data_IF_736664878723
#
_entry.id   IF_736664878723
#
_cell.length_a   1.000
_cell.length_b   1.000
_cell.length_c   1.000
_cell.angle_alpha   90.00
_cell.angle_beta   90.00
_cell.angle_gamma   90.00
#
_symmetry.space_group_name_H-M   'P 1'
#
loop_
_entity.id
_entity.type
_entity.pdbx_description
1 polymer ?
#
# COMPACT_ATOMS: atom_id res chain seq x y z
N UNK A 1 -8.22 1.09 21.05
CA UNK A 1 -8.30 0.60 19.01
C UNK A 1 -6.96 -0.03 18.59
N UNK A 2 -6.48 -1.23 18.21
CA UNK A 2 -5.30 -1.87 17.37
C UNK A 2 -5.06 -0.75 16.05
N UNK A 3 -4.30 -0.45 15.71
CA UNK A 3 -4.16 -0.20 14.17
C UNK A 3 -3.45 -1.08 13.26
N UNK A 4 -4.39 -1.79 12.74
CA UNK A 4 -4.42 -3.01 11.82
C UNK A 4 -3.67 -2.67 10.13
N UNK A 5 -3.06 -2.72 9.94
CA UNK A 5 -2.57 -2.70 8.72
C UNK A 5 -2.87 -4.35 8.16
N UNK A 6 -3.60 -5.08 7.29
CA UNK A 6 -3.44 -6.23 6.57
C UNK A 6 -3.98 -6.00 4.99
N UNK A 7 -3.09 -6.82 4.09
CA UNK A 7 -2.92 -7.06 3.01
C UNK A 7 -2.89 -8.38 2.90
N UNK A 8 -4.00 -8.69 1.63
CA UNK A 8 -3.82 -10.20 0.72
C UNK A 8 -4.31 -9.85 -0.40
N UNK A 9 -3.88 -11.15 -1.19
CA UNK A 9 -4.11 -11.15 -2.67
C UNK A 9 -5.16 -12.95 -2.73
N UNK A 10 -5.59 -12.47 -3.67
CA UNK A 10 -6.48 -13.59 -4.25
C UNK A 10 -6.47 -13.81 -6.01
N UNK A 11 -6.05 -14.84 -6.41
CA UNK A 11 -6.11 -15.46 -7.98
C UNK A 11 -7.76 -15.17 -8.41
N UNK A 12 -7.61 -14.95 -9.17
CA UNK A 12 -9.84 -14.80 -9.75
C UNK A 12 -9.29 -15.58 -11.02
N UNK A 13 -8.50 -15.35 -11.95
CA UNK A 13 -7.96 -16.52 -13.18
C UNK A 13 -6.95 -16.01 -13.65
N UNK A 14 -6.17 -17.08 -14.31
CA UNK A 14 -4.98 -17.01 -14.73
C UNK A 14 -4.64 -15.27 -15.11
N UNK A 15 -3.36 -15.03 -14.66
CA UNK A 15 -2.87 -13.10 -14.94
C UNK A 15 -3.81 -12.46 -14.47
N UNK A 16 -5.19 -12.42 -13.03
CA UNK A 16 -5.91 -11.76 -12.71
C UNK A 16 -5.49 -11.64 -10.76
N UNK A 17 -5.35 -11.36 -10.35
CA UNK A 17 -5.14 -10.86 -9.04
C UNK A 17 -6.12 -10.09 -8.33
N UNK A 18 -6.91 -10.07 -7.21
CA UNK A 18 -8.02 -9.29 -6.36
C UNK A 18 -6.73 -9.16 -4.79
N UNK A 19 -6.82 -7.50 -5.61
CA UNK A 19 -5.78 -6.92 -3.57
C UNK A 19 -7.08 -7.01 -2.99
N UNK A 20 -6.92 -7.05 -1.80
CA UNK A 20 -7.84 -6.43 -0.55
C UNK A 20 -6.99 -6.43 0.43
N UNK A 21 -7.58 -5.33 1.38
CA UNK A 21 -6.82 -5.66 2.87
C UNK A 21 -7.94 -4.35 3.83
N UNK A 22 -7.37 -4.42 4.89
CA UNK A 22 -7.57 -3.05 5.58
C UNK A 22 -6.72 -2.36 6.66
N UNK A 23 -6.67 -0.99 5.89
CA UNK A 23 -6.09 -0.49 7.47
C UNK A 23 -6.80 0.57 7.84
N UNK A 24 -6.41 0.05 9.54
CA UNK A 24 -7.10 0.69 10.75
C UNK A 24 -7.73 2.48 10.38
N UNK A 25 -8.60 3.00 10.15
CA UNK A 25 -8.94 4.05 9.92
C UNK A 25 -9.55 5.01 10.77
N UNK A 26 -8.93 6.16 11.42
CA UNK A 26 -9.86 6.72 12.56
C UNK A 26 -11.19 7.87 12.25
N UNK A 27 -12.43 7.05 12.80
CA UNK A 27 -14.04 7.53 12.86
C UNK A 27 -13.59 9.46 12.93
N UNK A 28 -14.55 9.96 12.48
CA UNK A 28 -14.52 11.18 11.78
C UNK A 28 -14.79 12.10 13.10
N UNK A 29 -15.51 11.41 14.80
CA UNK A 29 -15.71 11.42 15.92
C UNK A 29 -14.47 11.91 16.98
N UNK A 30 -13.41 10.56 16.55
CA UNK A 30 -12.20 11.43 17.23
C UNK A 30 -11.38 12.01 16.87
N UNK A 31 -11.61 13.03 15.86
CA UNK A 31 -11.04 13.88 15.16
C UNK A 31 -11.32 15.11 16.14
N UNK A 32 -12.33 15.07 16.97
CA UNK A 32 -12.71 15.88 17.77
C UNK A 32 -11.73 16.39 18.93
N UNK A 33 -11.30 17.23 19.01
CA UNK A 33 -9.93 17.62 20.09
C UNK A 33 -8.63 17.30 19.71
N UNK A 34 -8.68 16.71 18.47
CA UNK A 34 -6.84 16.14 18.68
C UNK A 34 -6.05 17.27 18.03
N UNK A 35 -4.87 17.91 18.38
CA UNK A 35 -3.60 18.89 17.85
C UNK A 35 -3.90 19.35 16.93
N UNK A 36 -4.72 18.19 15.63
CA UNK A 36 -4.53 18.57 14.14
C UNK A 36 -5.87 19.50 13.86
N UNK A 37 -6.97 19.48 15.06
CA UNK A 37 -8.46 20.06 14.44
C UNK A 37 -7.91 21.46 14.81
N UNK A 38 -7.18 22.15 15.24
CA UNK A 38 -7.10 23.82 15.30
C UNK A 38 -6.72 24.06 14.56
N UNK A 39 -5.95 23.24 13.10
CA UNK A 39 -5.58 24.15 12.72
C UNK A 39 -6.03 23.45 10.88
N UNK A 40 -7.03 21.75 10.85
CA UNK A 40 -7.32 20.81 9.69
C UNK A 40 -9.04 21.44 10.07
N UNK A 41 -9.63 21.93 11.26
CA UNK A 41 -11.27 21.85 11.30
C UNK A 41 -11.83 21.10 10.59
N UNK A 42 -11.30 19.80 10.48
CA UNK A 42 -12.10 18.93 9.75
C UNK A 42 -13.21 18.27 10.37
N UNK A 43 -13.30 18.12 11.65
CA UNK A 43 -14.32 17.69 12.31
C UNK A 43 -15.44 18.36 12.20
N UNK A 44 -15.25 19.76 11.76
CA UNK A 44 -16.52 20.35 12.07
C UNK A 44 -17.63 20.10 10.92
N UNK A 45 -16.36 20.14 9.24
CA UNK A 45 -16.44 20.13 8.19
C UNK A 45 -17.38 18.96 8.02
N UNK A 46 -16.44 18.09 8.08
CA UNK A 46 -17.16 16.35 8.32
C UNK A 46 -18.17 16.35 9.01
N UNK A 47 -18.79 16.35 10.26
CA UNK A 47 -19.51 16.33 10.76
C UNK A 47 -21.12 17.23 10.27
N UNK A 48 -20.66 18.46 9.50
CA UNK A 48 -21.66 19.20 8.68
C UNK A 48 -22.45 18.41 7.90
N UNK A 49 -21.19 17.39 6.75
CA UNK A 49 -21.45 16.78 5.65
C UNK A 49 -21.78 15.02 5.90
N UNK A 50 -22.31 14.70 7.54
CA UNK A 50 -22.33 13.76 7.73
C UNK A 50 -21.36 12.59 7.49
N UNK A 51 -19.89 13.24 7.32
CA UNK A 51 -19.13 11.74 6.91
C UNK A 51 -18.86 11.32 8.05
N UNK A 52 -18.90 9.90 8.07
CA UNK A 52 -18.05 8.72 9.28
C UNK A 52 -16.50 8.83 9.10
N UNK A 53 -15.86 8.71 8.03
CA UNK A 53 -14.37 8.82 8.12
C UNK A 53 -13.56 9.84 7.33
N UNK A 54 -12.29 9.57 7.10
CA UNK A 54 -11.65 10.96 6.57
C UNK A 54 -10.93 9.38 5.45
N UNK A 55 -10.91 10.24 4.16
CA UNK A 55 -10.55 8.70 3.20
C UNK A 55 -9.19 9.48 2.85
N UNK A 56 -8.12 9.52 2.63
CA UNK A 56 -7.02 9.45 2.25
C UNK A 56 -5.62 8.80 1.96
N UNK A 57 -6.02 7.88 2.84
CA UNK A 57 -4.63 6.98 2.82
C UNK A 57 -4.41 6.24 1.88
N UNK A 58 -3.26 6.05 1.42
CA UNK A 58 -2.65 5.10 -0.09
C UNK A 58 -1.96 3.68 0.51
N UNK A 59 -2.36 3.06 0.26
CA UNK A 59 -1.98 1.53 0.26
C UNK A 59 -0.94 1.32 -0.93
N UNK A 60 -0.06 1.06 -0.92
CA UNK A 60 1.19 0.97 -2.25
C UNK A 60 1.67 -0.62 -2.25
N UNK A 61 1.55 -1.17 -3.68
CA UNK A 61 1.86 -2.62 -3.71
C UNK A 61 2.50 -2.66 -4.84
N UNK A 62 3.88 -3.50 -5.15
CA UNK A 62 4.62 -3.89 -6.02
C UNK A 62 4.55 -5.78 -6.24
N UNK A 63 4.94 -6.38 -7.59
CA UNK A 63 4.98 -7.75 -7.78
C UNK A 63 6.35 -7.26 -8.93
N UNK A 64 7.60 -8.43 -8.06
CA UNK A 64 8.36 -8.17 -9.04
C UNK A 64 9.25 -9.62 -9.20
N UNK A 65 9.77 -9.97 -10.45
CA UNK A 65 10.45 -11.48 -10.14
C UNK A 65 11.52 -11.06 -8.69
N UNK A 66 11.47 -12.31 -8.17
CA UNK A 66 12.41 -12.73 -6.61
C UNK A 66 13.56 -12.23 -6.37
N UNK A 67 14.28 -11.94 -7.57
CA UNK A 67 15.60 -11.67 -7.91
C UNK A 67 15.98 -10.00 -7.97
N UNK A 68 14.40 -9.43 -8.24
CA UNK A 68 14.68 -7.92 -8.60
C UNK A 68 15.36 -7.17 -7.58
N UNK A 69 16.70 -6.03 -8.19
CA UNK A 69 16.73 -5.47 -7.25
C UNK A 69 16.86 -4.17 -7.42
N UNK A 70 16.48 -2.97 -6.68
CA UNK A 70 15.89 -1.40 -6.70
C UNK A 70 17.55 -1.13 -7.08
N UNK A 71 17.54 -0.77 -7.94
CA UNK A 71 19.20 0.01 -8.67
C UNK A 71 18.73 1.41 -9.02
N UNK A 72 18.08 2.00 -8.09
CA UNK A 72 17.10 3.31 -7.83
C UNK A 72 18.50 4.15 -7.98
N UNK A 73 19.89 3.75 -7.42
CA UNK A 73 21.23 4.48 -7.01
C UNK A 73 21.85 5.26 -8.10
N UNK A 74 21.66 5.11 -9.29
CA UNK A 74 22.81 5.45 -10.22
C UNK A 74 21.54 5.91 -11.29
N UNK A 75 20.36 7.09 -10.87
CA UNK A 75 19.77 7.54 -11.68
C UNK A 75 19.44 7.07 -13.18
N UNK A 76 19.36 5.88 -13.36
CA UNK A 76 18.92 5.19 -14.71
C UNK A 76 17.81 4.82 -14.49
N UNK A 77 16.59 5.57 -15.97
CA UNK A 77 15.88 4.75 -16.32
C UNK A 77 15.45 3.41 -16.42
N UNK A 78 16.88 2.84 -17.61
CA UNK A 78 16.92 1.92 -18.17
C UNK A 78 16.50 1.14 -16.82
N UNK A 79 15.59 -0.04 -17.86
CA UNK A 79 15.34 -1.34 -17.06
C UNK A 79 15.58 -2.57 -18.08
N UNK A 80 15.63 -3.74 -17.69
CA UNK A 80 15.72 -4.61 -18.32
C UNK A 80 14.38 -5.36 -18.76
N UNK A 81 14.59 -5.45 -20.03
CA UNK A 81 13.25 -5.48 -19.89
C UNK A 81 12.47 -7.23 -20.10
N UNK A 82 13.04 -8.00 -19.95
CA UNK A 82 13.28 -9.43 -19.36
C UNK A 82 12.75 -9.19 -17.84
N UNK A 83 12.68 -8.25 -17.11
CA UNK A 83 12.20 -8.18 -15.53
C UNK A 83 10.76 -7.74 -15.32
N UNK A 84 10.09 -8.86 -14.51
CA UNK A 84 8.76 -8.15 -14.33
C UNK A 84 8.76 -7.11 -12.86
N UNK A 85 9.00 -6.17 -13.18
CA UNK A 85 8.31 -5.14 -11.86
C UNK A 85 7.05 -4.53 -12.89
N UNK A 86 6.07 -4.55 -11.32
CA UNK A 86 4.81 -4.00 -11.68
C UNK A 86 4.69 -3.27 -9.96
N UNK A 87 4.08 -1.76 -10.07
CA UNK A 87 3.81 -1.21 -8.65
C UNK A 87 2.68 -0.14 -8.98
N UNK A 88 2.30 0.09 -7.81
CA UNK A 88 0.53 1.25 -8.01
C UNK A 88 0.16 1.32 -6.81
N UNK A 89 -0.45 2.14 -6.41
CA UNK A 89 -1.31 2.30 -4.78
C UNK A 89 -2.72 2.17 -4.88
N UNK A 90 -3.52 1.60 -3.59
CA UNK A 90 -4.68 1.43 -3.76
C UNK A 90 -5.52 2.74 -2.89
N UNK A 91 -6.37 3.10 -2.89
CA UNK A 91 -6.99 3.87 -2.06
C UNK A 91 -7.80 3.57 -1.16
N UNK A 92 -7.49 3.92 0.26
CA UNK A 92 -8.33 3.45 1.66
C UNK A 92 -9.17 4.48 1.76
N UNK A 93 -10.78 3.60 1.60
CA UNK A 93 -11.93 4.11 1.87
C UNK A 93 -12.45 3.52 2.88
N UNK A 94 -12.92 3.75 4.10
CA UNK A 94 -13.98 2.99 4.97
C UNK A 94 -12.76 2.42 5.70
N UNK A 95 -11.74 2.64 5.72
CA UNK A 95 -10.67 1.46 6.86
C UNK A 95 -10.62 0.73 5.79
N UNK A 96 -10.97 0.61 4.49
CA UNK A 96 -10.93 -0.57 3.73
C UNK A 96 -10.29 -0.37 2.27
N UNK A 97 -9.17 -1.13 1.57
CA UNK A 97 -8.86 -1.52 0.22
C UNK A 97 -8.98 -2.07 -0.49
N UNK A 98 -9.45 -2.28 -1.84
CA UNK A 98 -9.17 -3.41 -3.10
C UNK A 98 -9.22 -2.91 -4.20
N UNK A 99 -8.62 -3.91 -4.93
CA UNK A 99 -8.08 -3.35 -6.49
C UNK A 99 -7.95 -4.78 -7.24
N UNK A 100 -8.55 -4.62 -8.51
CA UNK A 100 -8.49 -6.15 -9.09
C UNK A 100 -7.65 -5.62 -10.00
N UNK A 101 -5.92 -6.36 -10.82
CA UNK A 101 -4.84 -6.30 -11.81
C UNK A 101 -5.35 -7.04 -12.84
N UNK A 102 -4.91 -6.86 -13.97
CA UNK A 102 -5.18 -7.76 -14.70
C UNK A 102 -3.78 -7.72 -15.29
N UNK A 103 -3.18 -8.69 -15.26
CA UNK A 103 -1.73 -8.68 -16.04
C UNK A 103 -1.83 -9.89 -17.46
N UNK A 104 -3.22 -10.57 -17.46
CA UNK A 104 -2.95 -11.26 -18.63
C UNK A 104 -3.34 -10.21 -20.33
N UNK A 105 -3.54 -9.14 -20.04
CA UNK A 105 -3.33 -8.20 -21.41
C UNK A 105 -2.12 -8.47 -21.97
N UNK A 106 -2.18 -8.39 -23.06
CA UNK A 106 -1.54 -8.81 -24.49
C UNK A 106 -0.51 -7.31 -24.79
N UNK A 107 -0.85 -6.44 -24.73
CA UNK A 107 -0.46 -5.04 -24.28
C UNK A 107 0.78 -5.09 -23.29
N UNK A 108 0.18 -5.60 -22.70
CA UNK A 108 1.59 -5.09 -20.74
C UNK A 108 2.45 -6.42 -20.87
N UNK A 109 2.73 -7.49 -21.86
CA UNK A 109 3.31 -8.43 -21.63
C UNK A 109 4.73 -8.19 -22.08
N UNK A 110 4.98 -6.68 -23.00
CA UNK A 110 6.07 -6.38 -23.49
C UNK A 110 6.53 -5.83 -21.91
N UNK A 111 6.12 -4.91 -21.08
CA UNK A 111 6.66 -4.18 -19.62
C UNK A 111 6.26 -5.34 -18.91
N UNK A 112 5.63 -6.31 -18.24
CA UNK A 112 5.66 -7.26 -17.52
C UNK A 112 6.03 -8.96 -17.87
N UNK A 113 6.57 -9.11 -18.33
CA UNK A 113 7.08 -10.95 -19.15
C UNK A 113 6.41 -12.15 -18.16
N UNK A 114 6.97 -12.11 -16.98
CA UNK A 114 6.63 -13.16 -16.03
C UNK A 114 7.66 -14.18 -16.21
N UNK A 115 8.90 -14.15 -17.06
CA UNK A 115 9.91 -15.29 -17.07
C UNK A 115 10.36 -15.97 -16.04
N UNK A 116 10.23 -15.48 -14.80
CA UNK A 116 11.11 -15.94 -13.40
C UNK A 116 9.49 -17.09 -13.38
N UNK A 117 9.97 -17.77 -12.02
CA UNK A 117 9.62 -19.11 -11.30
C UNK A 117 9.12 -18.64 -10.57
N UNK A 118 9.74 -17.43 -9.82
CA UNK A 118 9.59 -17.16 -8.09
C UNK A 118 9.38 -15.40 -8.58
N UNK A 119 8.47 -15.14 -7.60
CA UNK A 119 8.35 -13.65 -7.44
C UNK A 119 7.26 -12.86 -6.08
N UNK A 120 8.06 -11.65 -6.17
CA UNK A 120 7.62 -11.28 -4.48
C UNK A 120 6.24 -10.02 -4.87
N UNK A 121 5.19 -10.48 -4.06
CA UNK A 121 4.26 -9.14 -4.00
C UNK A 121 4.33 -8.80 -2.60
N UNK A 122 4.25 -7.57 -2.78
CA UNK A 122 4.55 -6.29 -1.34
C UNK A 122 3.54 -5.39 -1.34
N UNK A 123 3.41 -5.37 0.04
CA UNK A 123 1.91 -4.29 0.22
C UNK A 123 2.78 -3.44 0.69
N UNK A 124 2.73 -2.25 0.99
CA UNK A 124 3.13 -1.25 2.27
C UNK A 124 2.35 0.11 2.28
N UNK A 125 2.75 0.23 3.46
CA UNK A 125 1.97 1.81 3.73
C UNK A 125 3.45 2.60 4.24
N UNK A 126 3.25 3.84 4.17
CA UNK A 126 4.01 4.64 4.62
C UNK A 126 3.53 5.77 5.60
N UNK A 127 3.86 5.62 6.86
CA UNK A 127 3.22 6.46 8.26
C UNK A 127 3.70 8.18 8.25
N UNK A 128 4.99 7.99 7.71
CA UNK A 128 5.82 9.27 8.19
C UNK A 128 5.44 10.18 6.06
N UNK A 129 4.67 9.26 5.76
CA UNK A 129 4.56 10.16 4.02
C UNK A 129 3.42 10.74 3.86
N UNK A 130 3.69 11.60 2.52
CA UNK A 130 2.50 12.12 2.52
C UNK A 130 0.95 11.64 1.49
N UNK A 131 1.21 10.32 1.51
CA UNK A 131 0.19 9.47 1.91
C UNK A 131 -0.06 8.73 2.93
N UNK A 132 -0.12 9.28 4.43
CA UNK A 132 -0.86 8.82 5.44
C UNK A 132 -1.05 10.73 5.99
N UNK A 133 -2.14 10.85 6.04
CA UNK A 133 -2.84 11.94 6.28
C UNK A 133 -2.18 12.29 7.97
N UNK A 134 -2.28 13.55 8.33
CA UNK A 134 -2.31 13.87 9.40
C UNK A 134 -2.39 13.20 10.58
N UNK A 135 -3.63 13.06 10.32
CA UNK A 135 -4.91 12.83 11.85
C UNK A 135 -4.72 10.95 11.85
N UNK A 136 -3.69 10.19 10.98
CA UNK A 136 -3.53 8.96 11.49
C UNK A 136 -2.25 8.94 11.45
N UNK A 137 -1.08 9.66 10.95
CA UNK A 137 0.00 9.47 11.64
C UNK A 137 0.09 9.96 13.26
N UNK A 138 -0.76 10.70 13.69
CA UNK A 138 -0.87 11.42 15.32
C UNK A 138 -1.39 9.67 15.87
N UNK A 139 -2.06 8.89 15.75
CA UNK A 139 -1.99 7.71 16.06
C UNK A 139 -1.35 6.44 16.15
N UNK A 140 -1.00 5.83 14.85
CA UNK A 140 -0.18 5.31 14.27
C UNK A 140 1.68 5.54 14.61
N UNK A 141 1.88 6.73 15.09
CA UNK A 141 3.37 7.56 15.26
C UNK A 141 4.05 7.68 13.73
N UNK A 142 4.89 8.33 13.96
CA UNK A 142 5.84 9.06 13.11
C UNK A 142 6.67 7.68 12.25
N UNK A 143 6.85 6.44 13.03
CA UNK A 143 7.46 5.34 12.22
C UNK A 143 6.24 3.72 12.24
N UNK A 144 5.47 4.03 12.84
CA UNK A 144 3.77 3.20 12.82
C UNK A 144 4.27 2.93 13.60
N UNK A 145 4.89 3.08 15.15
CA UNK A 145 5.28 2.23 16.01
C UNK A 145 3.54 1.30 16.69
N UNK A 146 2.02 1.92 15.83
CA UNK A 146 1.00 1.51 17.10
C UNK A 146 0.36 0.40 15.67
N UNK A 147 1.25 0.42 14.40
CA UNK A 147 0.66 -0.51 13.71
C UNK A 147 1.50 -2.34 13.96
N UNK A 148 -0.34 -2.60 14.46
CA UNK A 148 0.33 -4.21 14.74
C UNK A 148 0.63 -5.09 13.51
N UNK A 149 0.50 -6.47 13.63
CA UNK A 149 0.53 -7.23 12.25
C UNK A 149 1.71 -7.50 11.47
N UNK A 150 2.63 -6.30 11.55
CA UNK A 150 3.26 -6.06 9.91
C UNK A 150 4.94 -5.81 10.36
N UNK A 151 5.70 -5.99 9.40
CA UNK A 151 7.11 -5.66 9.27
C UNK A 151 7.55 -3.85 8.96
N UNK A 152 7.98 -3.46 10.25
CA UNK A 152 8.20 -2.17 9.67
C UNK A 152 10.01 -2.36 9.13
N UNK A 153 9.76 -2.29 7.73
CA UNK A 153 11.20 -1.87 7.42
C UNK A 153 11.73 -0.66 7.59
N UNK A 154 12.86 -0.07 8.10
CA UNK A 154 13.58 1.29 8.64
C UNK A 154 13.94 1.92 7.18
N UNK A 155 14.43 0.93 6.19
CA UNK A 155 14.37 2.27 4.78
C UNK A 155 14.12 0.78 3.90
N UNK A 156 12.65 0.98 2.88
CA UNK A 156 12.41 0.67 1.77
C UNK A 156 11.77 1.05 1.11
N UNK A 157 13.00 0.88 -0.31
CA UNK A 157 12.36 1.63 -1.64
C UNK A 157 12.65 3.65 -1.67
N UNK A 158 14.21 3.60 -0.99
CA UNK A 158 14.54 4.69 -0.03
C UNK A 158 12.90 5.39 0.57
N UNK A 159 12.47 4.92 1.34
CA UNK A 159 11.29 5.74 2.32
C UNK A 159 11.77 4.98 3.49
N UNK A 160 11.83 5.80 4.32
CA UNK A 160 12.07 5.31 5.87
C UNK A 160 10.83 5.05 6.68
N UNK A 161 10.71 4.13 7.45
CA UNK A 161 9.85 3.22 8.27
C UNK A 161 8.57 3.14 7.44
N UNK A 162 8.89 2.17 6.72
CA UNK A 162 7.55 1.65 5.70
C UNK A 162 7.39 0.50 6.57
N UNK A 163 5.72 0.48 6.59
CA UNK A 163 5.01 -0.81 7.41
C UNK A 163 4.74 -1.72 6.38
N UNK A 164 5.56 -3.05 6.06
CA UNK A 164 5.90 -4.10 5.32
C UNK A 164 5.23 -5.21 5.23
N UNK A 165 3.77 -5.85 4.47
CA UNK A 165 3.51 -7.27 4.42
C UNK A 165 3.93 -7.89 2.97
N UNK A 166 4.54 -8.73 3.24
CA UNK A 166 5.88 -9.73 1.88
C UNK A 166 4.98 -10.96 1.61
N UNK A 167 4.93 -11.13 0.30
CA UNK A 167 4.60 -12.86 -0.06
C UNK A 167 5.25 -13.47 -0.97
N UNK A 168 5.82 -14.32 -0.97
CA UNK A 168 6.55 -15.18 -2.16
C UNK A 168 5.39 -15.96 -2.71
N UNK A 169 5.56 -15.91 -4.23
CA UNK A 169 4.65 -16.28 -4.77
C UNK A 169 5.60 -17.17 -5.53
N UNK A 170 4.86 -18.30 -6.33
CA UNK A 170 4.88 -19.15 -7.47
C UNK A 170 4.56 -18.51 -8.26
N UNK A 171 4.96 -18.72 -9.45
CA UNK A 171 4.19 -18.24 -10.79
C UNK A 171 2.79 -18.72 -11.00
N UNK A 172 2.52 -20.06 -10.17
CA UNK A 172 1.11 -20.96 -10.38
C UNK A 172 0.15 -19.92 -9.29
N UNK A 173 0.30 -19.73 -8.72
CA UNK A 173 -0.18 -18.44 -7.70
C UNK A 173 -0.97 -17.48 -8.40
N UNK A 174 0.08 -17.28 -9.85
CA UNK A 174 -0.48 -15.86 -10.80
C UNK A 174 -1.05 -16.00 -12.02
N UNK A 175 -0.21 -17.59 -12.63
CA UNK A 175 -1.01 -17.87 -13.96
C UNK A 175 -1.76 -19.77 -13.89
#
# INVERSE_FOLDING_TARGET
VDAGFTATFQKLKPGVLRFSGTLNMIPVEEYKGLACECFTKFYADASAKGLKWRDTARVFWRLSDEYYVDNLSEGSWERDPRETLMWDSMYVKDGKFSDTVDFSRKEDKQFYPFVADKYKLVFWFIPAGTCCPEFLQDRIGWNGEALSGSTVKKNYIGVKNAVVIEYDLDKSDIF
#
